data_IF_662887415905
#
_entry.id   IF_662887415905
#
_cell.length_a   1.000
_cell.length_b   1.000
_cell.length_c   1.000
_cell.angle_alpha   90.00
_cell.angle_beta   90.00
_cell.angle_gamma   90.00
#
_symmetry.space_group_name_H-M   'P 1'
#
loop_
_entity.id
_entity.type
_entity.pdbx_description
1 polymer ?
#
# COMPACT_ATOMS: atom_id res chain seq x y z
N UNK A 1 27.00 19.62 -17.40
CA UNK A 1 27.95 18.84 -16.69
C UNK A 1 27.06 17.67 -15.91
N UNK A 2 27.35 16.27 -15.77
CA UNK A 2 26.57 15.45 -15.01
C UNK A 2 26.93 15.90 -13.47
N UNK A 3 26.03 16.57 -12.65
CA UNK A 3 26.08 17.24 -11.50
C UNK A 3 25.46 15.96 -10.80
N UNK A 4 26.44 15.30 -10.27
CA UNK A 4 25.76 14.62 -9.17
C UNK A 4 26.41 14.93 -7.77
N UNK A 5 25.41 15.60 -6.65
CA UNK A 5 25.84 15.88 -5.61
C UNK A 5 26.60 14.74 -4.58
N UNK A 6 26.94 15.05 -3.34
CA UNK A 6 27.01 14.29 -2.64
C UNK A 6 26.05 13.26 -1.96
N UNK A 7 25.34 14.54 -1.62
CA UNK A 7 23.90 14.14 -1.10
C UNK A 7 22.57 12.92 -2.02
N UNK A 8 22.71 13.45 -3.13
CA UNK A 8 22.43 12.86 -4.26
C UNK A 8 22.96 11.22 -4.48
N UNK A 9 24.48 10.97 -3.86
CA UNK A 9 24.60 10.16 -3.79
C UNK A 9 24.39 8.85 -3.02
N UNK A 10 24.19 9.38 -1.66
CA UNK A 10 24.14 9.05 -0.38
C UNK A 10 22.33 8.46 -0.56
N UNK A 11 21.49 9.27 -1.12
CA UNK A 11 19.85 9.15 -1.58
C UNK A 11 20.26 7.89 -2.64
N UNK A 12 20.85 7.86 -3.81
CA UNK A 12 20.81 6.44 -4.51
C UNK A 12 21.71 5.36 -3.43
N UNK A 13 22.54 5.58 -3.14
CA UNK A 13 22.90 4.08 -2.38
C UNK A 13 21.83 3.97 -1.09
N UNK A 14 20.78 4.42 -0.50
CA UNK A 14 19.73 4.17 0.47
C UNK A 14 18.65 3.27 -0.36
N UNK A 15 18.72 4.24 -1.80
CA UNK A 15 17.20 3.32 -2.48
C UNK A 15 17.89 1.98 -3.11
N UNK A 16 19.36 1.48 -3.49
CA UNK A 16 19.69 0.34 -3.51
C UNK A 16 19.88 -0.59 -2.90
N UNK A 17 19.68 0.11 -1.63
CA UNK A 17 19.85 -0.95 -0.20
C UNK A 17 18.48 -1.35 0.26
N UNK A 18 17.51 -0.36 -0.07
CA UNK A 18 16.13 -0.28 0.24
C UNK A 18 15.48 -1.86 -1.01
N UNK A 19 15.91 -1.53 -1.92
CA UNK A 19 15.65 -2.31 -3.15
C UNK A 19 16.36 -3.48 -3.22
N UNK A 20 17.46 -3.89 -2.45
CA UNK A 20 17.86 -4.96 -2.23
C UNK A 20 17.40 -6.32 -1.19
N UNK A 21 17.28 -5.42 -0.09
CA UNK A 21 16.68 -5.96 0.85
C UNK A 21 15.09 -6.89 0.91
N UNK A 22 14.30 -5.52 0.47
CA UNK A 22 12.84 -5.97 -0.30
C UNK A 22 12.41 -6.43 -1.28
N UNK A 23 13.82 -7.01 -1.91
CA UNK A 23 13.66 -7.61 -2.94
C UNK A 23 12.57 -7.01 -4.03
N UNK A 24 12.42 -5.50 -4.28
CA UNK A 24 11.92 -5.14 -5.24
C UNK A 24 12.41 -5.10 -6.52
N UNK A 25 12.20 -6.52 -7.42
CA UNK A 25 12.83 -6.44 -8.73
C UNK A 25 11.20 -6.32 -9.77
N UNK A 26 12.04 -5.02 -10.69
CA UNK A 26 11.17 -4.44 -11.87
C UNK A 26 9.96 -3.74 -11.53
N UNK A 27 8.85 -4.32 -10.81
CA UNK A 27 7.27 -4.28 -10.71
C UNK A 27 7.36 -2.54 -10.30
N UNK A 28 6.19 -1.94 -10.71
CA UNK A 28 5.73 -0.16 -10.30
C UNK A 28 4.84 -0.61 -8.77
N UNK A 29 5.96 -0.31 -8.01
CA UNK A 29 5.92 0.41 -6.98
C UNK A 29 6.51 1.81 -6.58
N UNK A 30 5.97 2.50 -5.52
CA UNK A 30 6.25 3.63 -5.11
C UNK A 30 7.48 4.08 -4.76
N UNK A 31 8.91 2.89 -4.74
CA UNK A 31 10.05 3.35 -4.39
C UNK A 31 11.17 3.17 -6.01
N UNK A 32 10.34 2.28 -6.83
CA UNK A 32 10.75 2.11 -7.87
C UNK A 32 10.01 3.37 -8.93
N UNK A 33 8.96 3.97 -8.52
CA UNK A 33 8.99 4.89 -9.23
C UNK A 33 9.43 6.15 -8.76
N UNK A 34 9.82 6.76 -7.54
CA UNK A 34 10.77 7.83 -6.48
C UNK A 34 11.83 7.46 -7.61
N UNK A 35 12.59 6.20 -7.74
CA UNK A 35 14.10 6.09 -8.16
C UNK A 35 14.04 6.35 -9.08
N UNK A 36 13.23 6.34 -10.43
CA UNK A 36 12.70 6.55 -11.40
C UNK A 36 12.98 8.01 -11.85
N UNK A 37 12.51 8.98 -11.41
CA UNK A 37 11.76 10.35 -11.27
C UNK A 37 13.11 10.93 -10.50
N UNK A 38 13.62 10.76 -9.82
CA UNK A 38 15.11 10.46 -9.19
C UNK A 38 15.94 10.37 -10.50
N UNK A 39 15.79 9.54 -11.26
CA UNK A 39 17.10 9.32 -12.27
C UNK A 39 16.77 10.45 -13.32
N UNK A 40 15.82 11.00 -13.79
CA UNK A 40 15.07 11.55 -14.57
C UNK A 40 15.81 12.97 -14.29
N UNK A 41 15.30 13.36 -12.67
CA UNK A 41 15.99 15.06 -11.93
C UNK A 41 17.58 14.96 -12.60
N UNK A 42 18.15 13.83 -12.23
CA UNK A 42 19.81 13.80 -12.42
C UNK A 42 20.12 14.05 -13.73
N UNK A 43 18.73 14.02 -15.13
CA UNK A 43 19.22 14.27 -16.50
C UNK A 43 18.80 15.90 -16.30
N UNK A 44 18.66 16.73 -15.74
CA UNK A 44 17.90 17.93 -15.73
C UNK A 44 19.57 18.92 -15.47
N UNK A 45 19.09 20.24 -16.39
CA UNK A 45 19.61 21.11 -16.31
C UNK A 45 19.97 22.01 -14.70
N UNK A 46 20.82 22.17 -13.83
CA UNK A 46 20.43 22.64 -12.44
C UNK A 46 21.61 23.99 -12.41
N UNK A 47 21.70 24.82 -11.79
CA UNK A 47 22.29 26.25 -11.46
C UNK A 47 23.01 25.79 -10.81
N UNK A 48 23.05 25.21 -9.80
CA UNK A 48 23.71 24.73 -8.42
C UNK A 48 23.14 23.42 -8.23
N UNK A 49 24.70 22.57 -7.45
CA UNK A 49 24.16 21.62 -6.72
C UNK A 49 22.98 22.35 -5.59
N UNK A 50 22.83 23.08 -4.69
CA UNK A 50 21.80 23.40 -3.91
C UNK A 50 20.55 23.18 -4.38
N UNK A 51 20.27 23.95 -5.82
CA UNK A 51 19.57 24.19 -6.35
C UNK A 51 18.64 22.39 -7.51
N UNK A 52 19.61 21.23 -7.36
CA UNK A 52 19.54 20.52 -7.86
C UNK A 52 18.95 19.34 -6.00
N UNK A 53 19.70 19.32 -5.22
CA UNK A 53 19.65 18.97 -3.91
C UNK A 53 18.34 19.31 -3.41
N UNK A 54 16.94 20.48 -3.61
CA UNK A 54 15.89 20.94 -3.34
C UNK A 54 15.29 20.41 -4.26
N UNK A 55 15.50 20.07 -5.65
CA UNK A 55 14.68 19.29 -6.29
C UNK A 55 14.88 18.01 -6.01
N UNK A 56 15.94 17.21 -5.48
CA UNK A 56 15.60 15.63 -5.28
C UNK A 56 14.92 15.98 -3.62
N UNK A 57 14.92 16.61 -2.94
CA UNK A 57 14.15 17.06 -1.37
C UNK A 57 12.63 17.17 -1.58
N UNK A 58 12.56 18.06 -2.63
CA UNK A 58 11.32 18.57 -2.86
C UNK A 58 10.53 16.62 -3.89
N UNK A 59 10.98 16.15 -4.51
CA UNK A 59 10.47 14.89 -5.26
C UNK A 59 10.11 13.98 -4.17
N UNK A 60 10.79 13.81 -3.31
CA UNK A 60 10.82 12.89 -2.26
C UNK A 60 9.69 13.30 -1.45
N UNK A 61 9.49 14.37 -0.83
CA UNK A 61 8.52 15.14 0.19
C UNK A 61 7.01 14.98 -0.61
N UNK A 62 6.65 15.18 -2.14
CA UNK A 62 5.81 14.96 -2.98
C UNK A 62 5.33 13.71 -3.08
N UNK A 63 6.31 12.97 -2.88
CA UNK A 63 6.10 11.12 -3.39
C UNK A 63 5.75 10.64 -1.87
N UNK A 64 6.11 11.08 -0.74
CA UNK A 64 5.60 10.86 0.59
C UNK A 64 4.19 11.35 0.91
N UNK A 65 3.68 12.51 0.55
CA UNK A 65 2.44 13.53 0.65
C UNK A 65 1.24 11.77 -0.17
N UNK A 66 1.84 11.69 -1.26
CA UNK A 66 1.05 11.01 -2.60
C UNK A 66 0.79 9.88 -2.11
N UNK A 67 1.97 8.94 -1.16
CA UNK A 67 1.41 7.89 -0.49
C UNK A 67 0.59 7.95 0.67
N UNK A 68 0.78 9.18 1.63
CA UNK A 68 -0.46 9.11 2.44
C UNK A 68 -1.50 9.22 2.26
N UNK A 69 -2.23 10.29 0.95
CA UNK A 69 -3.25 10.64 0.14
C UNK A 69 -3.98 9.18 -0.21
N UNK A 70 -2.92 8.11 -0.47
CA UNK A 70 -3.37 6.53 -1.13
C UNK A 70 -3.16 5.95 0.55
N UNK A 71 -3.01 6.11 1.15
CA UNK A 71 -3.02 4.88 2.54
C UNK A 71 -4.31 5.55 2.51
N UNK A 72 -4.74 7.13 3.05
CA UNK A 72 -6.22 7.80 3.60
C UNK A 72 -7.18 7.14 2.70
N UNK A 73 -7.06 7.35 1.23
CA UNK A 73 -8.60 6.35 0.27
C UNK A 73 -8.39 5.19 0.85
N UNK A 74 -7.46 4.25 0.91
CA UNK A 74 -7.34 2.66 1.63
C UNK A 74 -8.11 2.49 2.67
N UNK A 75 -7.50 3.42 3.89
CA UNK A 75 -8.44 3.33 4.54
C UNK A 75 -10.07 3.94 4.72
N UNK A 76 -10.04 4.42 4.24
CA UNK A 76 -11.68 4.86 3.72
C UNK A 76 -12.22 3.78 3.30
N UNK A 77 -11.73 3.29 2.18
CA UNK A 77 -12.17 2.07 1.21
C UNK A 77 -12.29 0.54 2.00
N UNK A 78 -11.39 0.64 3.62
CA UNK A 78 -11.73 -0.64 4.37
C UNK A 78 -12.60 -0.59 5.20
N UNK A 79 -12.84 0.71 5.60
CA UNK A 79 -14.21 1.18 6.78
C UNK A 79 -15.14 0.98 6.08
N UNK A 80 -15.42 1.18 4.48
CA UNK A 80 -16.50 1.13 3.82
C UNK A 80 -16.81 -0.37 3.59
N UNK A 81 -15.65 -0.91 2.59
CA UNK A 81 -16.03 -2.33 2.84
C UNK A 81 -16.69 -3.12 4.02
N UNK A 82 -15.95 -3.31 5.22
CA UNK A 82 -15.87 -3.75 6.41
C UNK A 82 -17.58 -3.38 6.47
N UNK A 83 -18.33 -1.91 6.57
CA UNK A 83 -19.35 -1.49 7.01
C UNK A 83 -20.23 -2.79 6.25
N UNK A 84 -19.96 -2.77 4.61
CA UNK A 84 -21.07 -3.04 4.04
C UNK A 84 -20.95 -4.68 4.22
N UNK A 85 -20.10 -5.51 4.18
CA UNK A 85 -19.85 -6.75 4.50
C UNK A 85 -20.14 -7.17 5.70
N UNK A 86 -19.74 -6.55 6.39
CA UNK A 86 -19.65 -7.33 8.09
C UNK A 86 -20.60 -6.75 8.56
N UNK A 87 -21.07 -5.46 8.84
CA UNK A 87 -21.78 -4.31 9.65
C UNK A 87 -20.87 -3.79 10.59
N UNK A 88 -19.51 -3.99 10.65
CA UNK A 88 -18.31 -3.17 11.02
C UNK A 88 -18.49 -1.96 11.17
N UNK A 89 -18.29 -1.13 11.78
CA UNK A 89 -17.64 0.31 12.08
C UNK A 89 -16.26 0.36 12.26
N UNK A 90 -15.47 0.82 11.71
CA UNK A 90 -14.09 0.67 11.61
C UNK A 90 -13.48 1.88 11.67
N UNK A 91 -12.50 2.17 12.54
CA UNK A 91 -11.86 3.98 13.01
C UNK A 91 -11.12 3.84 11.52
N UNK A 92 -10.76 4.40 10.77
CA UNK A 92 -9.70 4.52 9.82
C UNK A 92 -8.78 4.87 10.39
N UNK A 93 -8.55 6.11 11.23
CA UNK A 93 -7.23 6.94 11.40
C UNK A 93 -6.74 5.86 12.56
N UNK A 94 -7.50 4.81 13.46
CA UNK A 94 -7.04 3.93 14.39
C UNK A 94 -6.25 3.14 13.76
N UNK A 95 -7.05 2.68 12.85
CA UNK A 95 -6.11 1.71 11.65
C UNK A 95 -4.59 1.99 10.70
N UNK A 96 -4.87 3.61 10.44
CA UNK A 96 -3.55 3.72 9.69
C UNK A 96 -2.42 4.35 10.94
N UNK A 97 -2.94 4.69 12.66
CA UNK A 97 -1.96 4.49 13.22
C UNK A 97 -1.09 3.32 13.44
N UNK A 98 -2.18 2.25 14.00
CA UNK A 98 -1.60 0.92 14.12
C UNK A 98 -0.87 0.57 13.33
N UNK A 99 -0.82 0.54 11.88
CA UNK A 99 -0.13 0.23 10.40
C UNK A 99 1.38 1.50 10.39
N UNK A 100 1.17 2.38 11.02
CA UNK A 100 2.63 3.39 10.86
C UNK A 100 3.19 3.11 11.82
N UNK A 101 2.43 2.29 13.51
CA UNK A 101 3.87 1.67 14.50
C UNK A 101 4.43 0.53 14.02
N UNK A 102 3.58 -0.54 13.30
CA UNK A 102 4.19 -1.55 12.78
C UNK A 102 5.11 -1.60 11.88
N UNK A 103 4.57 0.10 10.69
CA UNK A 103 6.04 -0.21 9.90
C UNK A 103 7.30 0.82 9.97
N UNK A 104 7.00 1.38 10.82
CA UNK A 104 7.96 2.25 11.98
C UNK A 104 8.91 0.84 12.84
N UNK A 105 8.29 0.10 13.21
CA UNK A 105 9.33 -0.37 14.34
C UNK A 105 10.06 -1.75 13.10
N UNK A 106 9.41 -2.36 12.47
CA UNK A 106 9.83 -2.97 11.00
C UNK A 106 10.79 -2.48 10.48
N UNK A 107 10.77 -1.07 9.91
CA UNK A 107 12.24 -0.22 9.35
C UNK A 107 13.21 -0.22 10.49
N UNK A 108 13.22 -0.25 11.70
CA UNK A 108 14.34 0.33 12.36
C UNK A 108 14.95 -1.40 12.81
N UNK A 109 13.89 -2.47 12.60
CA UNK A 109 14.73 -3.31 12.82
C UNK A 109 15.24 -4.48 11.58
N UNK A 110 14.92 -3.71 10.25
CA UNK A 110 15.56 -3.89 9.28
C UNK A 110 16.85 -3.57 8.76
N UNK A 111 17.08 -2.34 9.02
CA UNK A 111 17.81 -1.13 8.52
C UNK A 111 18.35 -0.35 10.27
N UNK A 112 19.80 -0.03 10.00
CA UNK A 112 20.23 0.12 11.31
C UNK A 112 20.38 2.09 10.87
N UNK A 113 20.76 3.09 11.62
CA UNK A 113 20.21 4.23 11.35
C UNK A 113 21.31 4.50 10.48
N UNK A 114 22.56 3.78 10.43
CA UNK A 114 23.74 4.42 9.43
C UNK A 114 23.05 4.21 7.66
N UNK A 115 22.42 2.99 7.78
CA UNK A 115 21.98 2.95 6.54
C UNK A 115 20.40 3.58 6.06
N UNK A 116 20.00 3.80 6.23
CA UNK A 116 18.65 4.92 6.22
C UNK A 116 18.81 5.86 7.44
N UNK A 117 19.07 6.71 6.51
CA UNK A 117 19.11 7.96 6.79
C UNK A 117 18.13 9.62 6.35
N UNK A 118 18.08 9.39 5.65
CA UNK A 118 17.35 10.38 4.59
C UNK A 118 15.91 9.73 3.70
N UNK A 119 15.72 8.57 3.49
CA UNK A 119 14.77 8.02 3.05
C UNK A 119 13.97 7.36 4.26
N UNK A 120 14.48 7.08 5.19
CA UNK A 120 13.39 6.12 6.33
C UNK A 120 12.05 6.57 6.39
N UNK A 121 12.11 8.14 6.46
CA UNK A 121 10.72 8.41 7.14
C UNK A 121 9.87 8.15 5.57
N UNK A 122 10.33 8.46 4.48
CA UNK A 122 9.65 7.64 3.46
C UNK A 122 9.61 5.99 3.09
N UNK A 123 10.52 5.20 3.29
CA UNK A 123 10.51 3.74 3.89
C UNK A 123 9.12 3.37 4.86
N UNK A 124 9.10 3.81 5.94
CA UNK A 124 8.02 3.68 6.58
C UNK A 124 6.83 4.03 6.52
N UNK A 125 6.39 5.01 5.34
CA UNK A 125 5.14 5.26 4.53
C UNK A 125 4.95 4.57 3.33
N UNK A 126 5.77 3.84 2.84
CA UNK A 126 5.73 2.85 2.06
C UNK A 126 5.65 1.82 2.97
N UNK A 127 6.11 1.33 3.80
CA UNK A 127 6.01 0.20 4.32
C UNK A 127 4.37 0.10 5.08
N UNK A 128 3.90 0.95 5.62
CA UNK A 128 2.42 1.23 5.90
C UNK A 128 1.33 1.48 5.13
N UNK A 129 2.05 1.79 3.74
CA UNK A 129 0.64 1.50 2.11
C UNK A 129 0.84 0.18 2.08
N UNK A 130 1.97 -0.57 1.89
CA UNK A 130 1.95 -1.81 1.59
C UNK A 130 1.26 -3.18 2.70
N UNK A 131 1.44 -2.57 4.19
CA UNK A 131 0.21 -2.68 4.98
C UNK A 131 -1.40 -2.65 4.78
N UNK A 132 -1.21 -1.45 4.56
CA UNK A 132 -2.80 -1.27 4.22
C UNK A 132 -3.38 -1.35 3.08
N UNK A 133 -2.48 -1.77 1.98
CA UNK A 133 -3.20 -2.80 0.68
C UNK A 133 -3.09 -4.12 0.77
N UNK A 134 -2.63 -4.86 1.32
CA UNK A 134 -2.18 -6.25 1.70
C UNK A 134 -4.05 -6.53 2.73
N UNK A 135 -3.94 -5.84 3.52
CA UNK A 135 -4.86 -5.68 4.56
C UNK A 135 -6.68 -5.75 3.61
N UNK A 136 -6.45 -4.43 2.88
CA UNK A 136 -7.82 -4.18 1.97
C UNK A 136 -8.24 -5.28 0.97
N UNK A 137 -6.75 -6.29 0.26
CA UNK A 137 -6.81 -6.89 -0.62
C UNK A 137 -7.19 -8.35 0.20
N UNK A 138 -6.84 -8.66 1.63
CA UNK A 138 -7.29 -9.46 2.22
C UNK A 138 -9.22 -9.47 2.72
N UNK A 139 -9.55 -8.20 2.69
CA UNK A 139 -11.35 -8.31 3.22
C UNK A 139 -11.57 -8.22 1.73
N UNK A 140 -11.60 -8.24 1.02
CA UNK A 140 -11.83 -8.27 -0.60
C UNK A 140 -12.11 -9.53 -1.32
N UNK A 141 -10.88 -10.29 -0.46
CA UNK A 141 -11.17 -11.77 -0.85
C UNK A 141 -11.87 -12.64 -0.17
N UNK A 142 -12.12 -11.88 1.23
CA UNK A 142 -12.91 -12.62 1.89
C UNK A 142 -14.19 -12.36 1.62
N UNK A 143 -14.73 -10.82 1.37
CA UNK A 143 -16.14 -10.65 1.05
C UNK A 143 -16.73 -11.27 -0.55
N UNK A 144 -16.23 -11.05 -1.07
CA UNK A 144 -16.36 -12.17 -2.62
C UNK A 144 -16.60 -13.19 -2.40
N UNK A 145 -15.67 -14.47 -1.60
CA UNK A 145 -15.75 -15.74 -1.04
C UNK A 145 -16.89 -15.86 -0.39
N UNK A 146 -17.12 -15.04 0.83
CA UNK A 146 -18.63 -15.27 1.50
C UNK A 146 -19.80 -14.41 1.18
N UNK A 147 -19.89 -14.00 -0.50
CA UNK A 147 -20.78 -13.68 -0.92
C UNK A 147 -21.14 -14.97 -2.20
N UNK A 148 -20.36 -14.96 -2.48
CA UNK A 148 -20.18 -16.61 -3.50
C UNK A 148 -21.20 -17.70 -2.78
N UNK A 149 -20.28 -17.84 -1.22
CA UNK A 149 -20.91 -18.76 -0.29
C UNK A 149 -22.73 -18.73 -0.14
N UNK A 150 -22.80 -17.39 -0.32
CA UNK A 150 -24.12 -16.56 0.16
C UNK A 150 -24.72 -17.49 -0.44
N UNK A 151 -24.68 -16.68 -1.96
CA UNK A 151 -25.39 -17.10 -3.46
C UNK A 151 -25.48 -18.10 -3.66
N UNK A 152 -24.61 -19.66 -3.13
CA UNK A 152 -25.07 -20.61 -2.97
C UNK A 152 -25.83 -21.62 -2.43
N UNK A 153 -26.02 -20.99 -1.29
CA UNK A 153 -26.61 -21.07 0.16
C UNK A 153 -28.09 -20.78 -0.54
N UNK A 154 -28.43 -19.82 -0.99
CA UNK A 154 -29.69 -19.48 -1.39
C UNK A 154 -30.74 -20.33 -2.49
N UNK A 155 -29.24 -20.12 -3.71
CA UNK A 155 -30.06 -21.14 -4.91
C UNK A 155 -30.25 -22.76 -4.50
N UNK A 156 -29.21 -23.15 -3.48
CA UNK A 156 -29.61 -24.19 -3.23
C UNK A 156 -31.24 -24.38 -2.18
N UNK A 157 -30.88 -23.55 -1.11
CA UNK A 157 -32.37 -23.78 -0.61
C UNK A 157 -33.76 -23.46 -1.31
N UNK A 158 -33.74 -22.56 -2.66
CA UNK A 158 -34.71 -22.46 -3.84
C UNK A 158 -35.15 -24.06 -4.10
N UNK A 159 -33.95 -24.30 -4.80
CA UNK A 159 -34.33 -26.02 -5.17
C UNK A 159 -35.14 -26.79 -4.29
N UNK A 160 -34.21 -26.77 -3.20
CA UNK A 160 -34.85 -27.51 -1.90
C UNK A 160 -36.53 -27.14 -1.73
N UNK A 161 -36.89 -25.72 -1.43
CA UNK A 161 -37.80 -25.30 -1.31
C UNK A 161 -38.78 -25.89 -2.33
N UNK A 162 -38.32 -26.22 -3.86
CA UNK A 162 -39.36 -25.98 -4.52
C UNK A 162 -39.73 -27.66 -5.15
N UNK A 163 -38.64 -28.29 -4.89
CA UNK A 163 -38.77 -30.09 -4.54
C UNK A 163 -39.71 -30.49 -3.05
N UNK A 164 -39.92 -29.57 -2.28
CA UNK A 164 -40.47 -29.74 -1.32
C UNK A 164 -42.08 -29.35 -1.65
N UNK A 165 -42.53 -28.54 -2.27
CA UNK A 165 -43.76 -28.20 -2.97
C UNK A 165 -43.77 -29.17 -3.97
N UNK A 166 -43.72 -29.22 -5.01
CA UNK A 166 -43.39 -30.45 -5.75
C UNK A 166 -43.89 -31.61 -4.95
N UNK A 167 -43.39 -32.25 -4.30
CA UNK A 167 -43.69 -33.45 -3.57
C UNK A 167 -45.27 -33.52 -2.65
N UNK A 168 -45.66 -32.32 -2.07
CA UNK A 168 -46.72 -31.74 -1.35
C UNK A 168 -47.74 -32.04 -2.43
N UNK A 169 -47.42 -31.76 -3.31
CA UNK A 169 -48.25 -31.57 -4.46
C UNK A 169 -48.94 -33.26 -4.89
N UNK A 170 -48.22 -33.91 -5.02
CA UNK A 170 -48.34 -35.19 -5.50
C UNK A 170 -49.08 -36.02 -4.16
N UNK A 171 -48.84 -35.70 -3.10
CA UNK A 171 -49.25 -36.58 -2.08
C UNK A 171 -51.10 -35.79 -2.10
N UNK A 172 -51.18 -35.16 -2.68
CA UNK A 172 -52.85 -34.61 -2.81
C UNK A 172 -53.59 -35.31 -3.86
#
# INVERSE_FOLDING_TARGET
MRIKSDFYREIEAEFKTIAEKENLGGGANPVSNLSTQMFYLSKHQFNSFDDFDQAVVSEVANTIQSLEDIIVKKALSYQQLAKETYNQNIDPQKWVDYAQSEAYKLSYEMYDERELKYLRHFHIIWLTWVFCDEELKKLRIKASRDLYRHIGKTAENVHIKRRNDLMKQKDK
#
